data_IF_637064169924
#
_entry.id   IF_637064169924
#
_cell.length_a   1.000
_cell.length_b   1.000
_cell.length_c   1.000
_cell.angle_alpha   90.00
_cell.angle_beta   90.00
_cell.angle_gamma   90.00
#
_symmetry.space_group_name_H-M   'P 1'
#
loop_
_entity.id
_entity.type
_entity.pdbx_description
1 polymer ?
#
# COMPACT_ATOMS: atom_id res chain seq x y z
N UNK A 1 55.22 -3.23 13.32
CA UNK A 1 54.41 -3.57 11.55
C UNK A 1 53.30 -4.11 12.07
N UNK A 2 53.09 -4.53 13.11
CA UNK A 2 51.45 -4.78 13.75
C UNK A 2 50.39 -3.97 14.53
N UNK A 3 51.59 -3.35 15.27
CA UNK A 3 50.79 -2.07 15.95
C UNK A 3 50.88 -1.01 14.99
N UNK A 4 51.32 -0.11 13.82
CA UNK A 4 50.77 0.37 12.84
C UNK A 4 49.67 0.87 12.42
N UNK A 5 49.48 -1.08 12.50
CA UNK A 5 48.10 -1.44 10.85
C UNK A 5 47.06 -1.34 12.25
N UNK A 6 47.50 -1.45 13.22
CA UNK A 6 46.22 -1.18 14.48
C UNK A 6 45.95 0.36 15.04
N UNK A 7 47.06 1.17 14.84
CA UNK A 7 46.81 2.50 14.94
C UNK A 7 45.63 2.96 13.78
N UNK A 8 46.40 2.41 12.27
CA UNK A 8 45.50 3.04 11.18
C UNK A 8 44.06 2.57 10.82
N UNK A 9 43.88 1.65 11.61
CA UNK A 9 42.82 0.99 11.55
C UNK A 9 41.94 1.72 12.50
N UNK A 10 42.03 1.93 13.81
CA UNK A 10 41.46 3.04 14.87
C UNK A 10 41.29 4.18 14.35
N UNK A 11 42.27 4.77 13.40
CA UNK A 11 42.19 6.05 13.14
C UNK A 11 40.82 6.25 11.81
N UNK A 12 40.91 5.20 10.92
CA UNK A 12 40.23 5.13 9.68
C UNK A 12 38.43 4.73 10.57
N UNK A 13 38.70 4.44 11.49
CA UNK A 13 37.26 3.46 12.25
C UNK A 13 37.23 4.92 12.64
N UNK A 14 37.40 5.83 13.05
CA UNK A 14 37.19 7.22 14.12
C UNK A 14 37.10 8.26 12.93
N UNK A 15 37.28 8.47 12.14
CA UNK A 15 37.51 9.32 11.05
C UNK A 15 35.74 9.05 10.32
N UNK A 16 35.81 7.62 9.99
CA UNK A 16 34.17 7.14 9.39
C UNK A 16 33.03 7.71 10.40
N UNK A 17 33.13 7.40 11.82
CA UNK A 17 32.23 7.32 12.88
C UNK A 17 32.06 9.31 12.70
N UNK A 18 32.95 9.94 12.62
CA UNK A 18 32.92 11.83 12.75
C UNK A 18 32.19 11.93 11.30
N UNK A 19 32.44 11.04 10.28
CA UNK A 19 31.72 11.73 9.02
C UNK A 19 30.40 11.19 8.99
N UNK A 20 30.20 10.37 9.05
CA UNK A 20 28.40 9.67 9.63
C UNK A 20 28.03 10.30 10.28
N UNK A 21 28.41 10.52 12.03
CA UNK A 21 28.24 11.85 12.88
C UNK A 21 27.81 13.34 12.07
N UNK A 22 28.70 13.67 11.34
CA UNK A 22 28.47 14.77 10.39
C UNK A 22 27.18 14.42 9.64
N UNK A 23 26.92 13.79 8.72
CA UNK A 23 26.15 13.18 8.12
C UNK A 23 24.64 13.55 8.67
N UNK A 24 23.90 12.60 9.74
CA UNK A 24 23.15 12.58 10.63
C UNK A 24 23.10 14.19 10.86
N UNK A 25 23.58 14.55 11.90
CA UNK A 25 23.24 16.16 12.18
C UNK A 25 23.08 16.67 11.22
N UNK A 26 23.36 16.28 10.12
CA UNK A 26 23.04 17.37 8.71
C UNK A 26 21.92 17.32 8.09
N UNK A 27 21.80 15.90 8.50
CA UNK A 27 20.00 15.79 7.93
C UNK A 27 19.01 16.02 9.11
N UNK A 28 19.40 15.61 10.49
CA UNK A 28 18.39 16.75 11.47
C UNK A 28 18.03 18.14 11.41
N UNK A 29 19.54 19.01 10.69
CA UNK A 29 19.24 20.25 10.58
C UNK A 29 18.54 20.53 8.94
N UNK A 30 18.81 19.97 8.55
CA UNK A 30 17.75 20.13 7.05
C UNK A 30 16.50 19.68 7.01
N UNK A 31 16.34 18.74 8.29
CA UNK A 31 15.07 18.69 8.83
C UNK A 31 14.12 19.93 9.14
N UNK A 32 14.78 20.89 10.33
CA UNK A 32 14.72 21.54 11.36
C UNK A 32 14.74 22.99 10.54
N UNK A 33 15.49 23.02 8.93
CA UNK A 33 15.37 24.27 8.78
C UNK A 33 14.36 24.55 7.71
N UNK A 34 13.64 23.38 6.93
CA UNK A 34 12.65 24.10 6.15
C UNK A 34 11.25 23.71 6.60
N UNK A 35 11.05 22.99 8.23
CA UNK A 35 9.98 23.55 9.17
C UNK A 35 9.77 24.47 9.22
N UNK A 36 10.85 25.64 9.57
CA UNK A 36 11.16 26.86 10.02
C UNK A 36 10.68 27.65 8.82
N UNK A 37 10.83 27.60 7.70
CA UNK A 37 10.63 28.49 5.90
C UNK A 37 8.69 28.00 6.04
N UNK A 38 8.60 26.48 6.68
CA UNK A 38 6.93 26.57 6.69
C UNK A 38 6.21 27.00 7.05
N UNK A 39 6.89 26.83 8.48
CA UNK A 39 5.77 27.45 9.73
C UNK A 39 6.02 29.13 9.35
N UNK A 40 7.26 29.55 9.29
CA UNK A 40 7.55 31.38 9.22
C UNK A 40 6.50 31.74 7.81
N UNK A 41 5.73 30.44 6.28
CA UNK A 41 4.91 30.94 5.49
C UNK A 41 3.32 30.25 5.81
N UNK A 42 3.21 29.94 6.99
CA UNK A 42 2.04 29.38 7.57
C UNK A 42 1.30 30.23 8.55
N UNK A 43 2.41 31.13 9.30
CA UNK A 43 2.35 32.29 10.07
C UNK A 43 1.93 33.12 9.40
N UNK A 44 2.74 33.93 8.01
CA UNK A 44 2.69 34.68 7.21
C UNK A 44 0.98 35.04 7.02
N UNK A 45 0.34 34.05 6.48
CA UNK A 45 -0.99 33.69 6.19
C UNK A 45 -2.30 33.79 7.35
N UNK A 46 -1.78 33.66 8.37
CA UNK A 46 -2.86 33.77 9.38
C UNK A 46 -2.67 35.05 10.07
N UNK A 47 -1.72 35.53 9.87
CA UNK A 47 -1.98 37.39 10.64
C UNK A 47 -2.88 38.03 10.08
N UNK A 48 -3.51 37.42 8.77
CA UNK A 48 -4.17 38.52 8.02
C UNK A 48 -5.96 37.79 8.46
N UNK A 49 -6.07 36.92 9.83
CA UNK A 49 -7.28 36.93 10.01
C UNK A 49 -7.63 36.93 11.37
N UNK A 50 -8.59 37.78 12.39
CA UNK A 50 -9.08 38.28 13.75
C UNK A 50 -9.00 37.21 14.07
N UNK A 51 -8.38 37.70 15.61
CA UNK A 51 -8.30 37.15 16.98
C UNK A 51 -9.84 36.75 17.71
N UNK A 52 -10.07 35.59 17.86
CA UNK A 52 -11.41 34.93 18.93
C UNK A 52 -10.32 33.89 19.63
N UNK A 53 -10.98 33.89 21.17
CA UNK A 53 -10.06 33.52 22.17
C UNK A 53 -9.93 31.94 21.99
N UNK A 54 -9.21 31.08 22.16
CA UNK A 54 -8.94 29.78 22.25
C UNK A 54 -8.95 29.33 23.76
N UNK A 55 -10.21 28.81 24.38
CA UNK A 55 -10.40 28.27 25.75
C UNK A 55 -9.31 26.52 25.40
N UNK A 56 -8.56 26.79 26.34
CA UNK A 56 -7.60 25.39 26.68
C UNK A 56 -8.59 24.28 27.29
N UNK A 57 -8.84 23.17 26.24
CA UNK A 57 -9.47 21.87 26.85
C UNK A 57 -8.45 21.17 27.28
N UNK A 58 -8.06 20.73 27.96
CA UNK A 58 -7.00 19.07 28.86
C UNK A 58 -8.58 18.58 28.27
N UNK A 59 -8.36 17.45 27.73
CA UNK A 59 -9.14 16.08 27.34
C UNK A 59 -8.07 14.94 26.57
N UNK A 60 -7.64 14.50 28.12
CA UNK A 60 -7.19 13.05 27.49
C UNK A 60 -8.72 12.12 27.55
N UNK A 61 -9.32 11.87 26.95
CA UNK A 61 -10.22 10.92 26.52
C UNK A 61 -10.61 9.93 25.33
N UNK A 62 -9.26 9.06 25.58
CA UNK A 62 -9.60 8.05 24.59
C UNK A 62 -10.69 7.33 25.06
N UNK A 63 -11.63 6.98 23.79
CA UNK A 63 -12.60 5.97 23.70
C UNK A 63 -12.81 4.89 23.53
N UNK A 64 -12.95 4.42 24.28
CA UNK A 64 -13.38 2.92 24.93
C UNK A 64 -14.14 2.78 23.77
N UNK A 65 -14.02 1.43 22.75
CA UNK A 65 -15.23 0.69 22.05
C UNK A 65 -15.31 -0.42 23.65
N UNK A 66 -16.51 -0.21 23.91
CA UNK A 66 -17.00 -1.74 24.08
C UNK A 66 -16.78 -2.75 23.55
N UNK A 67 -16.39 -3.90 23.60
CA UNK A 67 -16.64 -5.36 23.52
C UNK A 67 -17.18 -5.98 24.17
N UNK A 68 -18.63 -5.82 23.56
CA UNK A 68 -19.25 -7.36 23.94
C UNK A 68 -19.17 -8.66 24.01
N UNK A 69 -18.93 -9.03 24.77
CA UNK A 69 -18.17 -10.19 25.40
C UNK A 69 -19.91 -11.28 24.94
N UNK A 70 -19.50 -12.41 24.09
CA UNK A 70 -20.44 -13.12 23.46
C UNK A 70 -19.64 -14.57 23.85
N UNK A 71 -20.16 -15.11 24.99
CA UNK A 71 -19.80 -16.36 25.27
C UNK A 71 -20.35 -17.50 24.53
N UNK A 72 -20.10 -18.72 24.05
CA UNK A 72 -21.06 -19.61 23.50
C UNK A 72 -21.50 -20.35 24.17
N UNK A 73 -23.00 -20.57 23.98
CA UNK A 73 -23.38 -21.46 25.09
C UNK A 73 -24.09 -23.08 23.80
N UNK A 74 -23.07 -23.76 24.02
CA UNK A 74 -23.52 -24.99 23.93
C UNK A 74 -25.03 -25.37 24.00
N UNK A 75 -25.95 -26.28 22.51
CA UNK A 75 -26.40 -26.90 22.49
C UNK A 75 -26.90 -27.81 21.75
N UNK A 76 -26.66 -29.05 21.68
CA UNK A 76 -26.94 -30.27 21.49
C UNK A 76 -28.39 -30.21 20.68
N UNK A 77 -29.05 -31.12 20.13
CA UNK A 77 -29.89 -32.10 19.35
C UNK A 77 -30.58 -31.51 17.96
N UNK A 78 -30.18 -32.80 17.65
CA UNK A 78 -30.86 -33.88 16.45
C UNK A 78 -32.39 -33.32 15.68
N UNK A 79 -31.88 -33.96 14.97
CA UNK A 79 -32.88 -34.81 13.98
C UNK A 79 -33.81 -33.72 12.90
N UNK A 80 -34.05 -33.41 11.77
CA UNK A 80 -34.98 -34.94 11.25
C UNK A 80 -35.31 -34.37 9.67
N UNK A 81 -35.40 -35.52 8.11
CA UNK A 81 -35.07 -34.85 7.20
C UNK A 81 -36.61 -34.66 6.43
N UNK A 82 -36.96 -34.15 5.93
CA UNK A 82 -37.80 -34.42 4.61
C UNK A 82 -38.01 -33.54 3.35
N UNK A 83 -37.63 -34.64 2.24
CA UNK A 83 -38.20 -34.16 0.75
C UNK A 83 -39.02 -33.50 0.52
N UNK A 84 -39.40 -32.67 -0.23
CA UNK A 84 -39.99 -33.36 -1.29
C UNK A 84 -39.69 -32.27 -2.72
N UNK A 85 -39.66 -32.91 -4.20
CA UNK A 85 -39.75 -32.63 -5.40
C UNK A 85 -40.74 -31.45 -5.81
N UNK A 86 -41.51 -30.82 -6.84
CA UNK A 86 -42.04 -30.40 -7.33
C UNK A 86 -41.57 -29.73 -8.43
N UNK A 87 -41.75 -30.41 -10.24
CA UNK A 87 -41.64 -30.12 -11.61
C UNK A 87 -42.74 -29.00 -11.81
N UNK A 88 -41.92 -27.69 -12.25
CA UNK A 88 -43.39 -27.60 -13.99
C UNK A 88 -42.94 -26.36 -14.29
N UNK A 89 -41.90 -26.74 -15.54
CA UNK A 89 -42.21 -26.25 -17.25
C UNK A 89 -43.14 -25.33 -17.53
N UNK A 90 -42.49 -24.40 -18.43
CA UNK A 90 -42.99 -23.89 -19.67
C UNK A 90 -42.81 -22.11 -20.26
N UNK A 91 -41.82 -22.59 -20.99
CA UNK A 91 -42.19 -21.80 -23.00
C UNK A 91 -41.98 -20.43 -23.01
N UNK A 92 -40.67 -20.57 -23.41
CA UNK A 92 -41.07 -19.06 -24.83
C UNK A 92 -40.85 -17.41 -24.58
N UNK A 93 -39.98 -16.80 -24.85
CA UNK A 93 -39.65 -17.01 -26.58
C UNK A 93 -38.61 -15.89 -27.05
N UNK A 94 -37.66 -15.60 -27.85
CA UNK A 94 -37.13 -14.33 -28.26
C UNK A 94 -35.75 -13.96 -28.77
N UNK A 95 -34.88 -14.74 -28.99
CA UNK A 95 -33.80 -14.05 -29.80
C UNK A 95 -34.03 -13.12 -30.98
N UNK A 96 -33.50 -11.55 -31.24
CA UNK A 96 -31.92 -12.11 -31.89
C UNK A 96 -31.19 -10.80 -31.51
N UNK A 97 -29.41 -11.14 -31.84
CA UNK A 97 -28.77 -10.46 -32.95
C UNK A 97 -27.28 -10.79 -32.27
N UNK A 98 -26.68 -11.86 -32.21
CA UNK A 98 -25.29 -12.13 -32.62
C UNK A 98 -25.14 -11.72 -33.94
N UNK A 99 -24.27 -10.36 -34.11
CA UNK A 99 -23.10 -10.38 -35.14
C UNK A 99 -22.81 -9.13 -35.33
N UNK A 100 -21.42 -8.83 -34.81
CA UNK A 100 -19.66 -7.90 -35.23
C UNK A 100 -18.75 -7.78 -34.73
N UNK A 101 -18.23 -8.62 -33.76
CA UNK A 101 -16.91 -8.40 -33.27
C UNK A 101 -16.08 -9.50 -33.21
N UNK A 102 -15.96 -10.44 -34.03
CA UNK A 102 -15.59 -11.64 -34.36
C UNK A 102 -14.44 -11.58 -36.10
N UNK A 103 -14.19 -10.63 -36.67
CA UNK A 103 -13.54 -10.44 -37.21
C UNK A 103 -11.88 -9.58 -37.35
N UNK A 104 -11.80 -9.10 -36.45
CA UNK A 104 -10.74 -8.75 -36.40
C UNK A 104 -9.31 -9.81 -35.61
N UNK A 105 -9.95 -10.57 -34.78
CA UNK A 105 -9.02 -11.24 -34.18
C UNK A 105 -8.48 -12.21 -35.16
N UNK A 106 -9.81 -12.80 -35.79
CA UNK A 106 -9.14 -14.23 -37.34
C UNK A 106 -7.85 -13.29 -37.91
N UNK A 107 -8.20 -12.02 -38.34
CA UNK A 107 -6.68 -11.48 -39.46
C UNK A 107 -5.58 -11.88 -38.76
N UNK A 108 -5.14 -11.24 -37.93
CA UNK A 108 -4.51 -11.04 -37.19
C UNK A 108 -3.50 -12.33 -36.51
N UNK A 109 -4.36 -13.14 -36.32
CA UNK A 109 -4.01 -14.75 -36.17
C UNK A 109 -3.42 -15.63 -37.91
N UNK A 110 -4.16 -15.19 -38.63
CA UNK A 110 -3.80 -15.33 -39.69
C UNK A 110 -2.59 -14.84 -40.54
N UNK A 111 -2.38 -13.48 -40.32
CA UNK A 111 -1.07 -12.88 -40.74
C UNK A 111 0.14 -13.54 -40.04
N UNK A 112 0.08 -13.72 -38.70
CA UNK A 112 0.90 -14.33 -37.90
C UNK A 112 1.88 -15.84 -38.22
N UNK A 113 0.57 -16.22 -38.70
CA UNK A 113 0.78 -17.71 -39.58
C UNK A 113 1.05 -18.02 -40.77
N UNK A 114 0.56 -16.72 -41.49
CA UNK A 114 1.01 -16.58 -42.64
C UNK A 114 3.00 -16.30 -43.08
N UNK A 115 3.25 -15.12 -41.44
CA UNK A 115 4.79 -15.02 -41.48
C UNK A 115 5.59 -15.68 -41.15
N UNK A 116 5.14 -17.16 -40.41
CA UNK A 116 5.59 -18.27 -39.58
C UNK A 116 6.34 -18.98 -41.12
N UNK A 117 4.69 -19.24 -41.85
CA UNK A 117 4.85 -20.19 -43.36
C UNK A 117 5.63 -19.55 -43.95
N UNK A 118 5.90 -18.02 -44.08
CA UNK A 118 6.77 -17.28 -45.10
C UNK A 118 8.15 -18.09 -44.68
N UNK A 119 8.51 -18.06 -43.68
CA UNK A 119 9.87 -18.03 -42.94
C UNK A 119 10.22 -19.47 -42.88
N UNK A 120 9.23 -20.42 -42.88
CA UNK A 120 9.11 -21.80 -43.31
C UNK A 120 9.47 -22.23 -44.47
N UNK A 121 9.14 -21.43 -45.86
CA UNK A 121 8.59 -21.62 -46.79
C UNK A 121 10.04 -21.40 -47.71
N UNK A 122 10.89 -19.77 -47.47
CA UNK A 122 12.32 -19.72 -47.96
C UNK A 122 13.38 -20.68 -47.24
N UNK A 123 13.02 -21.47 -46.40
CA UNK A 123 14.09 -22.36 -45.81
C UNK A 123 13.88 -24.24 -46.32
N UNK A 124 12.87 -24.44 -47.41
CA UNK A 124 13.13 -25.45 -47.88
C UNK A 124 13.62 -25.60 -49.55
N UNK A 125 13.99 -24.17 -50.24
CA UNK A 125 14.26 -24.03 -51.43
C UNK A 125 16.16 -23.94 -51.42
N UNK A 126 16.79 -24.14 -50.56
CA UNK A 126 18.57 -23.79 -50.64
C UNK A 126 19.05 -25.24 -49.83
N UNK A 127 18.24 -26.10 -49.89
CA UNK A 127 19.17 -27.21 -49.00
C UNK A 127 19.69 -28.01 -50.28
N UNK A 128 20.87 -27.49 -51.03
CA UNK A 128 21.84 -28.42 -51.77
C UNK A 128 23.20 -28.11 -51.45
N UNK A 129 24.29 -28.03 -50.42
CA UNK A 129 25.64 -27.59 -50.45
C UNK A 129 26.01 -27.33 -49.03
N UNK A 130 26.73 -28.32 -48.33
CA UNK A 130 27.79 -28.27 -47.09
C UNK A 130 28.08 -26.47 -46.30
N UNK A 131 27.38 -26.79 -45.14
CA UNK A 131 28.23 -26.20 -44.01
C UNK A 131 27.58 -26.33 -42.81
N UNK A 132 27.09 -27.81 -41.63
CA UNK A 132 26.55 -28.24 -41.16
C UNK A 132 26.34 -27.32 -39.96
N UNK A 133 27.72 -26.32 -39.36
CA UNK A 133 27.62 -24.81 -38.38
C UNK A 133 27.25 -23.85 -37.87
N UNK A 134 27.02 -23.70 -39.48
CA UNK A 134 26.68 -22.31 -39.75
C UNK A 134 25.26 -21.56 -39.87
N UNK A 135 24.33 -23.20 -39.55
CA UNK A 135 23.40 -23.09 -40.17
C UNK A 135 22.12 -23.30 -38.90
N UNK A 136 23.43 -23.52 -38.20
CA UNK A 136 22.58 -23.78 -36.26
C UNK A 136 22.36 -23.02 -35.61
N UNK A 137 23.52 -22.06 -36.16
CA UNK A 137 23.65 -20.48 -34.83
C UNK A 137 22.49 -19.67 -35.30
N UNK A 138 22.62 -19.46 -36.75
CA UNK A 138 21.02 -19.00 -36.97
C UNK A 138 20.14 -19.29 -37.04
N UNK A 139 19.65 -20.53 -37.09
CA UNK A 139 18.58 -20.91 -36.24
C UNK A 139 17.94 -20.51 -35.00
N UNK A 140 19.14 -20.44 -33.82
CA UNK A 140 18.79 -20.10 -32.85
C UNK A 140 18.86 -18.74 -32.76
N UNK A 141 19.44 -17.98 -33.30
CA UNK A 141 18.95 -16.57 -33.61
C UNK A 141 17.70 -15.99 -33.82
N UNK A 142 17.11 -17.22 -34.96
CA UNK A 142 15.92 -16.36 -35.05
C UNK A 142 14.74 -17.01 -34.49
N UNK A 143 14.85 -17.97 -33.63
CA UNK A 143 13.90 -18.34 -32.40
C UNK A 143 14.34 -17.88 -31.64
N UNK A 144 15.54 -17.05 -31.01
CA UNK A 144 15.52 -15.91 -30.29
C UNK A 144 15.27 -14.75 -30.40
N UNK A 145 14.94 -14.07 -31.42
CA UNK A 145 14.18 -13.00 -32.27
C UNK A 145 12.65 -12.83 -32.16
N UNK A 146 12.31 -14.30 -32.80
CA UNK A 146 10.68 -14.98 -32.60
C UNK A 146 10.30 -14.62 -31.15
N UNK A 147 10.81 -14.89 -30.38
CA UNK A 147 10.35 -15.40 -29.00
C UNK A 147 10.72 -13.98 -28.55
N UNK A 148 11.77 -13.56 -28.38
CA UNK A 148 11.54 -11.67 -28.28
C UNK A 148 10.24 -10.91 -28.20
N UNK A 149 9.79 -11.17 -29.70
CA UNK A 149 8.79 -10.45 -30.50
C UNK A 149 7.90 -10.80 -30.00
N UNK A 150 7.74 -12.30 -29.72
CA UNK A 150 6.35 -12.64 -29.28
C UNK A 150 6.26 -12.14 -27.16
N UNK A 151 7.06 -12.11 -26.56
CA UNK A 151 7.27 -11.73 -25.61
C UNK A 151 6.99 -10.19 -25.40
N UNK A 152 7.81 -9.42 -26.31
CA UNK A 152 7.41 -7.56 -26.64
C UNK A 152 5.64 -7.65 -26.69
N UNK A 153 5.36 -8.30 -27.88
CA UNK A 153 3.73 -8.59 -28.10
C UNK A 153 2.94 -8.58 -27.02
N UNK A 154 2.98 -9.44 -26.54
CA UNK A 154 2.45 -10.28 -24.96
C UNK A 154 2.44 -9.33 -23.49
N UNK A 155 3.71 -8.10 -23.50
CA UNK A 155 3.53 -7.18 -22.88
C UNK A 155 3.07 -6.39 -23.34
N UNK A 156 2.98 -5.48 -24.62
CA UNK A 156 2.53 -4.61 -25.25
C UNK A 156 0.69 -5.02 -24.81
N UNK A 157 0.13 -5.91 -25.23
CA UNK A 157 -1.06 -6.60 -24.69
C UNK A 157 -1.60 -6.48 -23.48
N UNK A 158 -0.82 -6.90 -22.04
CA UNK A 158 -0.91 -6.57 -21.07
C UNK A 158 -0.83 -4.72 -20.80
N UNK A 159 0.15 -4.27 -21.41
CA UNK A 159 0.18 -2.74 -20.63
C UNK A 159 -1.53 -1.94 -21.31
N UNK A 160 -1.59 -2.05 -22.46
CA UNK A 160 -2.88 -2.02 -23.40
C UNK A 160 -4.24 -2.13 -22.01
N UNK A 161 -4.02 -3.03 -21.58
CA UNK A 161 -5.55 -3.53 -21.08
C UNK A 161 -5.26 -2.77 -19.33
N UNK A 162 -3.96 -2.64 -19.04
CA UNK A 162 -3.53 -2.06 -17.72
C UNK A 162 -3.96 -0.32 -18.31
N UNK A 163 -4.02 0.53 -18.81
CA UNK A 163 -4.01 1.56 -19.04
C UNK A 163 -5.28 1.56 -19.32
N UNK A 164 -6.13 1.06 -19.83
CA UNK A 164 -7.35 0.80 -20.34
C UNK A 164 -8.47 1.04 -18.93
N UNK A 165 -7.63 0.00 -17.56
CA UNK A 165 -8.10 -0.40 -16.60
C UNK A 165 -7.67 1.60 -15.73
N UNK A 166 -6.81 1.79 -15.78
CA UNK A 166 -6.02 2.82 -15.35
C UNK A 166 -7.03 4.29 -15.54
N UNK A 167 -7.16 4.16 -16.86
CA UNK A 167 -8.26 5.48 -17.62
C UNK A 167 -9.54 5.25 -16.85
N UNK A 168 -10.14 4.24 -16.76
CA UNK A 168 -11.78 3.50 -16.45
C UNK A 168 -11.19 3.99 -14.50
N UNK A 169 -10.44 4.12 -13.75
CA UNK A 169 -10.44 4.50 -12.64
C UNK A 169 -10.24 5.54 -12.57
N UNK A 170 -9.20 6.36 -13.34
CA UNK A 170 -8.92 8.18 -13.57
C UNK A 170 -10.02 8.85 -13.43
N UNK A 171 -11.45 8.28 -14.06
CA UNK A 171 -12.36 8.86 -14.79
C UNK A 171 -13.26 9.05 -13.33
N UNK A 172 -12.97 8.67 -12.59
CA UNK A 172 -13.81 8.70 -11.33
C UNK A 172 -13.23 10.35 -10.82
N UNK A 173 -12.11 10.76 -11.06
CA UNK A 173 -12.11 12.35 -11.12
C UNK A 173 -13.19 12.99 -11.21
N UNK A 174 -14.28 12.87 -11.84
CA UNK A 174 -15.42 13.51 -12.95
C UNK A 174 -16.75 13.18 -12.35
N UNK A 175 -16.49 11.66 -11.31
CA UNK A 175 -17.79 11.51 -10.64
C UNK A 175 -18.24 12.54 -9.06
N UNK A 176 -19.49 12.27 -8.59
CA UNK A 176 -19.40 12.32 -7.62
C UNK A 176 -18.97 11.45 -6.54
N UNK A 177 -18.24 12.35 -5.05
CA UNK A 177 -17.74 11.28 -4.28
C UNK A 177 -18.41 9.74 -3.96
N UNK A 178 -17.68 8.86 -3.63
CA UNK A 178 -18.45 8.16 -3.25
C UNK A 178 -19.09 7.03 -4.10
N UNK A 179 -18.90 7.26 -5.43
CA UNK A 179 -19.10 6.55 -6.70
C UNK A 179 -18.46 5.13 -7.23
N UNK A 180 -19.36 4.27 -6.97
CA UNK A 180 -18.84 2.98 -6.97
C UNK A 180 -18.69 2.66 -8.55
N UNK A 181 -17.37 2.38 -9.05
CA UNK A 181 -16.84 2.51 -10.65
C UNK A 181 -16.93 0.78 -11.28
N UNK A 182 -17.67 0.59 -11.88
CA UNK A 182 -18.21 -0.48 -12.37
C UNK A 182 -16.72 -1.05 -13.07
N UNK A 183 -16.35 -1.91 -12.40
CA UNK A 183 -15.57 -3.18 -12.52
C UNK A 183 -15.97 -4.47 -12.50
N UNK A 184 -15.30 -5.16 -13.57
CA UNK A 184 -15.60 -6.46 -13.63
C UNK A 184 -14.83 -7.55 -13.16
N UNK A 185 -15.27 -8.59 -12.11
CA UNK A 185 -15.02 -9.36 -11.46
C UNK A 185 -13.68 -10.02 -12.12
N UNK A 186 -13.78 -10.58 -13.97
CA UNK A 186 -13.15 -10.79 -14.42
C UNK A 186 -11.38 -9.90 -14.58
N UNK A 187 -11.79 -8.69 -14.54
CA UNK A 187 -10.57 -7.58 -14.61
C UNK A 187 -10.01 -7.98 -13.07
N UNK A 188 -10.53 -7.97 -11.70
CA UNK A 188 -10.21 -7.97 -10.96
C UNK A 188 -9.44 -8.90 -10.57
N UNK A 189 -10.29 -10.30 -11.04
CA UNK A 189 -9.69 -11.56 -10.80
C UNK A 189 -7.58 -11.48 -11.75
N UNK A 190 -7.97 -10.73 -12.84
CA UNK A 190 -6.64 -10.87 -13.40
C UNK A 190 -5.38 -10.03 -12.73
N UNK A 191 -5.95 -8.84 -12.29
CA UNK A 191 -5.12 -7.97 -11.51
C UNK A 191 -4.64 -8.72 -10.61
N UNK A 192 -5.04 -9.50 -9.52
CA UNK A 192 -4.85 -9.65 -8.54
C UNK A 192 -3.32 -11.23 -9.33
N UNK A 193 -3.96 -12.10 -9.85
CA UNK A 193 -3.32 -12.65 -10.39
C UNK A 193 -1.64 -12.12 -11.00
N UNK A 194 -2.18 -10.89 -11.95
CA UNK A 194 -0.97 -10.37 -12.37
C UNK A 194 0.20 -9.90 -11.20
N UNK A 195 -0.40 -9.37 -10.20
CA UNK A 195 -0.03 -8.37 -9.19
C UNK A 195 0.64 -9.59 -8.42
N UNK A 196 -0.24 -11.01 -7.70
CA UNK A 196 0.76 -12.28 -7.68
C UNK A 196 1.87 -12.68 -8.04
N UNK A 197 1.55 -12.64 -9.31
CA UNK A 197 2.94 -13.08 -10.05
C UNK A 197 4.37 -12.28 -10.06
N UNK A 198 4.13 -11.23 -9.54
CA UNK A 198 5.21 -9.73 -9.38
C UNK A 198 5.94 -9.77 -8.14
N UNK A 199 4.53 -9.53 -7.15
CA UNK A 199 4.58 -9.34 -5.77
C UNK A 199 5.73 -10.75 -4.64
N UNK A 200 5.27 -11.59 -5.29
CA UNK A 200 5.63 -12.89 -4.86
C UNK A 200 7.27 -12.95 -5.09
N UNK A 201 7.73 -12.63 -6.37
CA UNK A 201 9.18 -12.17 -6.46
C UNK A 201 10.50 -11.07 -6.08
N UNK A 202 9.03 -10.32 -5.34
CA UNK A 202 9.79 -9.69 -4.41
C UNK A 202 10.45 -9.64 -3.34
N UNK A 203 11.59 -9.72 -2.40
CA UNK A 203 11.78 -9.59 -1.38
C UNK A 203 10.80 -9.40 -0.11
N UNK A 204 10.80 -9.94 0.75
CA UNK A 204 9.91 -9.66 2.11
C UNK A 204 10.64 -8.47 2.98
N UNK A 205 11.65 -8.26 2.93
CA UNK A 205 12.51 -6.50 2.90
C UNK A 205 13.02 -6.32 1.75
N UNK A 206 12.12 -4.94 1.54
CA UNK A 206 13.25 -4.31 0.22
C UNK A 206 13.56 -3.24 0.69
N UNK A 207 14.67 -3.02 -0.45
CA UNK A 207 15.78 -2.53 -0.29
C UNK A 207 15.63 -1.23 -1.76
N UNK A 208 15.22 -0.35 -1.35
CA UNK A 208 15.01 0.94 -1.94
C UNK A 208 16.15 2.38 -1.97
N UNK A 209 16.40 2.87 -3.67
CA UNK A 209 16.59 3.92 -3.72
C UNK A 209 15.58 5.21 -3.62
N UNK A 210 16.39 7.01 -3.57
CA UNK A 210 15.49 8.04 -3.53
C UNK A 210 16.00 8.66 -4.82
N UNK A 211 14.91 9.63 -5.54
CA UNK A 211 14.23 9.83 -4.73
C UNK A 211 12.57 8.89 -4.70
N UNK A 212 12.29 9.01 -3.94
CA UNK A 212 10.28 8.27 -3.42
C UNK A 212 9.65 9.13 -2.50
N UNK A 213 8.11 9.10 -2.68
CA UNK A 213 7.32 9.64 -2.39
C UNK A 213 6.85 8.41 -1.68
N UNK A 214 6.85 8.69 0.05
CA UNK A 214 5.88 7.60 0.64
C UNK A 214 4.71 8.29 1.18
N UNK A 215 3.82 6.92 1.36
CA UNK A 215 1.99 7.54 2.03
C UNK A 215 2.06 6.29 2.92
N UNK A 216 1.14 6.80 3.65
CA UNK A 216 0.39 6.08 4.84
C UNK A 216 -0.99 4.90 4.37
N UNK A 217 -1.30 5.20 5.45
CA UNK A 217 -3.00 4.95 5.57
C UNK A 217 -3.92 5.38 4.36
N UNK A 218 -4.55 4.71 3.71
CA UNK A 218 -5.67 4.78 2.77
C UNK A 218 -6.85 4.53 3.15
N UNK A 219 -7.04 3.27 3.67
CA UNK A 219 -8.17 3.10 4.11
C UNK A 219 -9.56 3.24 2.95
N UNK A 220 -9.58 2.60 2.00
CA UNK A 220 -10.59 3.33 0.57
C UNK A 220 -10.78 4.14 0.43
N UNK A 221 -10.45 5.43 0.62
CA UNK A 221 -10.37 6.64 0.23
C UNK A 221 -9.85 6.80 -0.67
N UNK A 222 -10.52 5.98 -1.93
CA UNK A 222 -10.15 6.32 -3.05
C UNK A 222 -10.41 8.03 -3.93
N UNK A 223 -10.69 8.40 -3.52
CA UNK A 223 -10.51 10.58 -4.12
C UNK A 223 -9.78 10.98 -3.50
N UNK A 224 -9.39 11.01 -2.46
CA UNK A 224 -7.83 11.14 -1.51
C UNK A 224 -6.92 10.75 -2.02
N UNK A 225 -6.83 9.39 -2.32
CA UNK A 225 -5.66 8.80 -3.29
C UNK A 225 -5.10 9.69 -4.15
N UNK A 226 -6.56 9.89 -4.99
CA UNK A 226 -6.79 10.33 -6.43
C UNK A 226 -5.77 12.18 -6.16
N UNK A 227 -6.22 13.05 -5.14
CA UNK A 227 -5.42 13.88 -4.76
C UNK A 227 -4.27 13.32 -4.47
N UNK A 228 -4.16 12.50 -4.02
CA UNK A 228 -2.26 12.21 -3.02
C UNK A 228 -1.75 11.97 -4.78
N UNK A 229 -1.88 11.21 -5.69
CA UNK A 229 -1.33 11.47 -7.20
C UNK A 229 -1.33 12.71 -7.47
N UNK A 230 -2.16 13.54 -7.80
CA UNK A 230 -1.95 15.18 -7.88
C UNK A 230 -1.15 15.56 -7.60
N UNK A 231 -0.61 15.52 -6.35
CA UNK A 231 0.48 16.27 -5.42
C UNK A 231 1.86 15.72 -5.73
N UNK A 232 1.94 14.38 -5.97
CA UNK A 232 2.97 13.37 -5.70
C UNK A 232 3.63 13.27 -7.48
N UNK A 233 2.41 13.66 -8.19
CA UNK A 233 2.64 13.37 -9.68
C UNK A 233 2.53 11.66 -9.88
N UNK A 234 2.23 11.32 -10.97
CA UNK A 234 1.36 9.79 -11.27
C UNK A 234 2.73 9.40 -11.29
N UNK A 235 2.97 7.90 -11.27
CA UNK A 235 3.86 6.98 -12.11
C UNK A 235 3.58 6.83 -13.48
N UNK A 236 4.85 6.47 -14.18
CA UNK A 236 6.32 6.47 -13.28
C UNK A 236 7.17 8.05 -13.44
N UNK A 237 6.41 8.73 -13.24
CA UNK A 237 7.34 10.11 -13.18
C UNK A 237 7.60 10.35 -11.41
N UNK A 238 7.03 9.86 -10.86
CA UNK A 238 7.37 9.87 -9.46
C UNK A 238 7.67 8.35 -9.06
N UNK A 239 8.25 7.77 -8.27
CA UNK A 239 8.44 6.76 -7.34
C UNK A 239 8.00 6.90 -6.14
N UNK A 240 7.33 5.56 -5.35
CA UNK A 240 6.00 5.40 -4.49
C UNK A 240 6.93 4.75 -4.04
N UNK A 241 6.31 4.49 -2.42
CA UNK A 241 6.39 3.61 -1.24
C UNK A 241 4.63 3.91 -0.52
N UNK A 242 4.17 2.80 -0.79
CA UNK A 242 2.85 2.89 0.46
C UNK A 242 3.05 1.84 1.40
N UNK A 243 3.23 2.52 2.27
CA UNK A 243 3.34 1.52 4.27
C UNK A 243 2.16 0.49 4.60
N UNK A 244 0.89 -0.11 3.62
CA UNK A 244 -0.12 -0.80 4.05
C UNK A 244 -1.27 0.15 4.26
N UNK A 245 -2.31 -0.55 4.57
CA UNK A 245 -3.82 -0.36 5.19
C UNK A 245 -4.45 0.58 4.14
N UNK A 246 -4.36 -0.34 3.18
CA UNK A 246 -5.26 -0.04 1.53
C UNK A 246 -6.80 -0.28 1.67
N UNK A 247 -7.45 -0.84 2.53
CA UNK A 247 -8.69 -1.67 2.50
C UNK A 247 -9.10 -0.95 3.73
N UNK A 248 -10.61 -1.35 3.52
CA UNK A 248 -11.54 -1.42 5.16
C UNK A 248 -11.73 0.03 5.35
N UNK A 249 -12.64 0.44 6.08
CA UNK A 249 -13.30 1.62 6.46
C UNK A 249 -13.86 2.80 5.57
N UNK A 250 -13.35 2.67 4.36
CA UNK A 250 -13.42 3.84 3.50
C UNK A 250 -14.74 3.16 2.65
N UNK A 251 -14.94 3.77 1.42
CA UNK A 251 -16.39 3.18 0.85
C UNK A 251 -16.00 2.55 -0.53
N UNK A 252 -14.79 3.00 -0.63
CA UNK A 252 -14.06 2.41 -2.14
C UNK A 252 -12.82 1.52 -2.18
N UNK A 253 -12.62 0.79 -1.19
CA UNK A 253 -11.69 0.11 -0.75
C UNK A 253 -11.43 -0.58 -2.48
N UNK A 254 -12.75 -1.39 -2.93
CA UNK A 254 -11.49 -2.19 -4.01
C UNK A 254 -11.06 -0.95 -5.49
N UNK A 255 -11.78 0.08 -5.45
CA UNK A 255 -11.24 1.01 -6.43
C UNK A 255 -9.58 1.51 -6.08
N UNK A 256 -9.55 1.53 -4.93
CA UNK A 256 -7.93 2.31 -4.13
C UNK A 256 -7.09 0.92 -4.58
N UNK A 257 -7.81 -0.38 -3.99
CA UNK A 257 -6.63 -1.34 -3.93
C UNK A 257 -6.32 -1.83 -5.66
N UNK A 258 -7.14 -1.64 -6.60
CA UNK A 258 -7.23 -1.71 -7.92
C UNK A 258 -6.13 -0.77 -8.39
N UNK A 259 -6.60 -0.14 -8.52
CA UNK A 259 -5.88 1.48 -9.05
C UNK A 259 -4.32 1.25 -8.26
N UNK A 260 -3.96 0.91 -7.21
CA UNK A 260 -2.40 0.82 -6.60
C UNK A 260 -1.84 -0.45 -6.93
N UNK A 261 -2.43 -1.23 -7.32
CA UNK A 261 -2.29 -2.96 -8.03
C UNK A 261 -1.42 -2.76 -9.22
N UNK A 262 -3.13 -1.57 -10.15
CA UNK A 262 -2.30 -1.59 -11.57
C UNK A 262 -1.31 -0.61 -11.82
N UNK A 263 -1.17 0.23 -10.99
CA UNK A 263 0.42 0.60 -11.11
C UNK A 263 1.50 -0.14 -10.44
N UNK A 264 1.42 -1.11 -9.69
CA UNK A 264 2.12 -1.76 -9.55
C UNK A 264 2.45 -2.98 -10.40
N UNK A 265 1.96 -3.81 -11.20
CA UNK A 265 1.77 -4.27 -12.74
C UNK A 265 2.72 -3.75 -13.44
N UNK A 266 1.85 -2.26 -13.68
CA UNK A 266 2.65 -1.54 -14.67
C UNK A 266 4.12 -0.93 -14.90
N UNK A 267 4.45 -0.48 -13.21
CA UNK A 267 5.69 0.00 -12.92
C UNK A 267 6.40 -0.39 -11.62
N UNK A 268 6.69 -2.36 -11.76
CA UNK A 268 7.05 -2.86 -10.89
C UNK A 268 8.35 -2.32 -10.20
N UNK A 269 8.97 -1.16 -10.75
CA UNK A 269 10.63 -0.73 -10.35
C UNK A 269 10.38 0.51 -9.47
N UNK A 270 9.21 1.24 -9.98
CA UNK A 270 8.87 2.85 -9.43
C UNK A 270 7.57 2.40 -8.02
N UNK A 271 6.99 1.46 -8.11
CA UNK A 271 5.56 1.50 -7.23
C UNK A 271 5.95 0.57 -6.44
N UNK A 272 5.99 0.37 -4.87
CA UNK A 272 6.10 -0.28 -4.12
C UNK A 272 4.85 -0.52 -3.18
N UNK A 273 4.90 -1.59 -2.48
CA UNK A 273 3.51 -1.42 -1.51
C UNK A 273 4.08 -2.50 -0.21
N UNK A 274 3.83 -2.35 0.65
CA UNK A 274 4.20 -3.36 2.35
C UNK A 274 2.46 -3.55 2.53
N UNK A 275 2.58 -4.50 3.22
CA UNK A 275 1.47 -4.89 3.86
C UNK A 275 1.07 -3.99 5.39
N UNK A 276 0.14 -4.01 5.54
CA UNK A 276 -0.80 -3.35 6.50
C UNK A 276 -1.36 -4.10 7.38
N UNK A 277 -1.82 -4.13 8.89
CA UNK A 277 -2.39 -4.90 9.73
C UNK A 277 -4.03 -5.21 8.91
N UNK A 278 -4.77 -4.41 8.17
CA UNK A 278 -5.71 -4.50 7.74
C UNK A 278 -5.79 -5.57 6.07
N UNK A 279 -4.73 -5.71 6.19
CA UNK A 279 -4.45 -6.56 4.89
C UNK A 279 -3.97 -7.84 5.42
N UNK A 280 -5.17 -8.84 6.44
CA UNK A 280 -5.59 -9.77 6.71
C UNK A 280 -7.30 -10.21 6.60
N UNK A 281 -7.56 -11.34 6.59
CA UNK A 281 -8.84 -12.09 6.98
C UNK A 281 -9.60 -11.36 8.14
N UNK A 282 -8.64 -11.87 8.91
CA UNK A 282 -9.43 -11.81 10.38
C UNK A 282 -9.76 -10.03 10.55
N UNK A 283 -8.65 -9.03 10.46
CA UNK A 283 -9.05 -7.73 9.74
C UNK A 283 -10.37 -7.16 9.19
N UNK A 284 -9.66 -7.55 8.07
CA UNK A 284 -10.41 -7.01 7.08
C UNK A 284 -11.96 -7.44 6.39
N UNK A 285 -12.01 -8.83 7.24
CA UNK A 285 -13.82 -9.49 7.68
C UNK A 285 -14.76 -8.64 8.42
N UNK A 286 -13.68 -7.60 9.51
CA UNK A 286 -14.91 -6.86 10.52
C UNK A 286 -15.34 -5.22 9.76
N UNK A 287 -14.26 -5.05 9.05
CA UNK A 287 -14.11 -3.41 8.52
C UNK A 287 -14.09 -3.07 7.80
N UNK A 288 -14.79 -3.70 7.23
CA UNK A 288 -15.87 -2.79 5.58
C UNK A 288 -15.46 -4.02 4.24
N UNK A 289 -14.21 -4.42 4.24
CA UNK A 289 -14.02 -4.44 2.80
C UNK A 289 -14.59 -6.11 2.76
N UNK A 290 -14.52 -6.69 3.17
CA UNK A 290 -15.33 -8.30 3.39
C UNK A 290 -16.68 -8.28 2.65
N UNK A 291 -17.54 -7.01 3.32
CA UNK A 291 -18.88 -6.97 3.06
C UNK A 291 -18.65 -6.00 1.90
N UNK A 292 -17.84 -4.95 1.45
CA UNK A 292 -17.99 -4.79 0.03
C UNK A 292 -17.57 -5.46 -1.05
N UNK A 293 -16.98 -6.25 -0.79
CA UNK A 293 -16.40 -7.60 -1.70
C UNK A 293 -17.94 -8.62 -1.78
N UNK A 294 -18.10 -9.05 -0.52
CA UNK A 294 -19.74 -9.16 -0.71
C UNK A 294 -20.64 -8.98 -1.31
N UNK A 295 -20.72 -7.42 -1.00
CA UNK A 295 -21.75 -6.71 -1.81
C UNK A 295 -21.59 -6.76 -3.38
N UNK A 296 -20.49 -6.54 -3.65
CA UNK A 296 -20.35 -6.02 -5.04
C UNK A 296 -20.50 -6.94 -6.29
N UNK A 297 -19.90 -8.27 -5.19
CA UNK A 297 -19.00 -9.69 -6.12
C UNK A 297 -19.67 -10.61 -5.35
N UNK A 298 -18.59 -11.30 -4.35
CA UNK A 298 -18.41 -12.53 -3.66
C UNK A 298 -17.81 -12.91 -2.97
N UNK A 299 -17.48 -13.71 -1.97
CA UNK A 299 -16.64 -14.30 -1.27
C UNK A 299 -15.34 -14.90 -1.23
N UNK A 300 -15.63 -16.04 -2.75
CA UNK A 300 -14.12 -16.03 -3.34
C UNK A 300 -13.61 -15.25 -3.73
N UNK A 301 -13.97 -14.02 -4.04
CA UNK A 301 -12.95 -12.50 -4.37
C UNK A 301 -12.21 -12.11 -3.31
N UNK A 302 -12.90 -11.93 -1.83
CA UNK A 302 -12.39 -11.72 -0.92
C UNK A 302 -11.29 -12.51 -0.25
N UNK A 303 -11.92 -13.89 -0.84
CA UNK A 303 -10.46 -15.03 -0.39
C UNK A 303 -9.05 -14.93 -1.18
N UNK A 304 -9.40 -14.19 -2.32
CA UNK A 304 -8.19 -14.19 -3.38
C UNK A 304 -7.45 -13.00 -3.09
N UNK A 305 -8.33 -11.61 -2.36
CA UNK A 305 -7.55 -11.16 -1.86
C UNK A 305 -6.76 -11.12 -0.65
N UNK A 306 -6.92 -12.03 0.39
CA UNK A 306 -6.20 -12.21 0.97
C UNK A 306 -5.31 -13.13 0.56
N UNK A 307 -5.37 -14.03 -0.07
CA UNK A 307 -4.28 -15.09 -0.49
C UNK A 307 -3.13 -13.93 -1.17
N UNK A 308 -3.67 -12.82 -1.64
CA UNK A 308 -2.46 -11.37 -2.39
C UNK A 308 -1.79 -11.02 -1.28
N UNK A 309 -2.61 -10.63 -0.31
CA UNK A 309 -2.17 -10.28 0.87
C UNK A 309 -1.00 -10.75 1.62
N UNK A 310 -1.43 -12.09 1.84
CA UNK A 310 -0.52 -12.90 2.15
C UNK A 310 1.21 -12.66 1.78
N UNK A 311 1.32 -12.25 0.45
CA UNK A 311 2.71 -12.32 0.24
C UNK A 311 2.97 -10.50 0.07
N UNK A 312 2.31 -9.84 0.39
CA UNK A 312 3.16 -8.79 0.99
C UNK A 312 4.04 -8.31 1.13
N UNK A 313 5.25 -7.85 0.27
CA UNK A 313 6.34 -7.62 1.69
C UNK A 313 6.06 -6.68 2.52
N UNK A 314 6.97 -6.78 3.66
CA UNK A 314 6.98 -6.20 4.95
C UNK A 314 7.34 -5.11 5.73
N UNK A 315 8.61 -5.03 5.26
CA UNK A 315 9.08 -3.37 5.43
C UNK A 315 10.37 -3.46 4.47
N UNK A 316 10.52 -2.35 4.00
CA UNK A 316 11.46 -1.32 3.46
C UNK A 316 12.67 -0.52 3.82
N UNK A 317 13.97 -0.41 3.38
CA UNK A 317 14.59 0.65 3.49
C UNK A 317 14.72 0.97 2.64
N UNK A 318 15.54 3.00 2.96
CA UNK A 318 15.74 3.26 1.68
C UNK A 318 17.07 3.79 1.93
N UNK A 319 18.18 3.99 1.04
CA UNK A 319 19.68 4.11 0.79
C UNK A 319 19.81 3.56 2.30
N UNK A 320 20.30 2.47 2.53
CA UNK A 320 20.06 1.91 3.92
C UNK A 320 20.08 2.96 5.24
N UNK A 321 19.44 3.95 5.19
CA UNK A 321 19.38 5.19 6.28
C UNK A 321 18.04 5.60 6.82
N UNK A 322 16.96 4.87 6.03
CA UNK A 322 15.06 5.10 6.34
C UNK A 322 14.64 3.86 6.25
N UNK A 323 14.29 3.33 7.34
CA UNK A 323 13.88 1.95 7.54
C UNK A 323 12.08 2.14 7.88
N UNK A 324 11.45 1.78 6.79
CA UNK A 324 10.13 1.67 6.73
C UNK A 324 9.18 0.57 6.70
N UNK A 325 8.09 0.60 7.80
CA UNK A 325 6.99 -0.48 8.41
C UNK A 325 6.03 -0.20 8.23
N UNK A 326 4.89 -0.73 7.98
CA UNK A 326 3.65 -0.25 9.07
C UNK A 326 2.96 0.05 9.91
N UNK A 327 3.57 -0.98 10.99
CA UNK A 327 2.98 -0.77 12.69
C UNK A 327 4.60 -0.25 13.50
N UNK A 328 5.16 -0.78 13.53
CA UNK A 328 6.72 -0.40 14.31
C UNK A 328 8.04 -1.52 14.75
N UNK A 329 7.84 -1.15 15.93
CA UNK A 329 9.68 -1.77 16.21
C UNK A 329 8.99 -3.17 16.61
N UNK A 330 10.00 -4.04 16.66
CA UNK A 330 9.84 -5.60 17.56
C UNK A 330 11.21 -5.99 18.23
N UNK A 331 10.79 -6.09 19.92
CA UNK A 331 12.08 -6.58 20.26
C UNK A 331 12.65 -8.18 20.01
N UNK A 332 12.00 -8.68 18.96
CA UNK A 332 13.04 -9.63 18.25
C UNK A 332 13.47 -8.95 17.09
N UNK A 333 13.33 -7.90 16.33
CA UNK A 333 14.19 -7.32 15.13
C UNK A 333 15.75 -7.23 15.77
N UNK A 334 16.68 -8.51 15.59
CA UNK A 334 17.58 -8.69 16.30
C UNK A 334 18.98 -8.22 15.19
N UNK A 335 18.63 -8.41 14.31
CA UNK A 335 19.14 -7.80 12.66
C UNK A 335 18.01 -7.64 11.40
N UNK A 336 18.52 -7.12 10.32
CA UNK A 336 18.25 -7.55 9.27
C UNK A 336 18.09 -8.87 8.49
N UNK A 337 18.65 -9.92 8.76
CA UNK A 337 18.50 -11.32 8.24
C UNK A 337 17.21 -11.62 8.69
N UNK A 338 17.11 -11.45 10.45
CA UNK A 338 15.50 -11.44 11.04
C UNK A 338 14.03 -10.93 10.04
N UNK A 339 14.36 -10.28 9.30
CA UNK A 339 13.30 -9.66 8.66
C UNK A 339 13.39 -10.54 7.31
N UNK A 340 14.58 -10.85 6.73
CA UNK A 340 14.50 -11.49 5.42
C UNK A 340 14.36 -13.47 5.55
N UNK A 341 14.17 -13.72 6.79
CA UNK A 341 13.53 -14.99 7.23
C UNK A 341 12.04 -14.88 7.76
N UNK A 342 11.32 -14.19 7.72
CA UNK A 342 9.72 -13.96 7.35
C UNK A 342 9.32 -14.71 5.91
N UNK A 343 8.70 -15.87 6.35
CA UNK A 343 8.65 -16.86 4.97
C UNK A 343 7.02 -16.47 4.74
N UNK A 344 6.53 -16.73 3.18
CA UNK A 344 5.31 -15.99 2.21
C UNK A 344 5.05 -17.32 1.40
N UNK A 345 4.10 -17.24 1.54
CA UNK A 345 2.89 -16.65 2.12
C UNK A 345 2.25 -17.18 3.55
N UNK A 346 1.60 -16.02 4.28
CA UNK A 346 1.81 -16.32 6.02
C UNK A 346 0.57 -15.34 5.84
N UNK A 347 -0.41 -15.98 7.38
CA UNK A 347 -0.97 -15.15 7.52
C UNK A 347 -0.19 -14.02 8.84
N UNK A 348 -1.14 -13.11 9.45
CA UNK A 348 0.15 -12.65 10.89
C UNK A 348 -0.46 -13.13 11.57
N UNK A 349 0.91 -13.61 12.33
CA UNK A 349 0.38 -14.32 14.08
C UNK A 349 -0.03 -13.41 14.65
N UNK A 350 -0.51 -13.86 16.21
CA UNK A 350 -0.96 -13.08 17.26
C UNK A 350 0.55 -12.17 17.97
N UNK A 351 1.26 -12.80 17.63
CA UNK A 351 2.74 -11.94 18.24
C UNK A 351 3.81 -12.57 17.39
N UNK A 352 5.52 -11.66 18.15
CA UNK A 352 6.29 -12.34 17.15
C UNK A 352 6.81 -10.80 16.72
N UNK A 353 8.06 -11.04 15.65
CA UNK A 353 8.71 -9.81 14.64
C UNK A 353 7.54 -9.50 13.48
N UNK A 354 6.51 -10.57 12.98
CA UNK A 354 5.85 -10.26 12.20
C UNK A 354 4.41 -9.54 13.08
N UNK A 355 4.40 -9.62 13.85
CA UNK A 355 3.03 -9.16 14.25
C UNK A 355 3.47 -7.77 14.75
N UNK A 356 4.64 -7.51 15.24
CA UNK A 356 5.36 -6.20 16.04
C UNK A 356 5.55 -5.31 14.61
N UNK A 357 6.17 -5.77 13.67
CA UNK A 357 6.25 -4.76 12.33
C UNK A 357 4.57 -4.34 11.93
N UNK A 358 3.92 -5.12 12.17
CA UNK A 358 2.31 -4.57 11.60
C UNK A 358 1.40 -3.73 12.33
N UNK A 359 1.61 -4.11 14.00
CA UNK A 359 0.56 -3.65 15.22
C UNK A 359 1.35 -2.64 16.15
N UNK A 360 3.30 -2.64 16.27
CA UNK A 360 3.67 -2.12 17.46
C UNK A 360 3.35 -0.46 16.77
N UNK A 361 3.48 0.56 18.42
CA UNK A 361 3.01 1.33 18.29
C UNK A 361 4.22 2.47 18.89
N UNK A 362 4.40 3.72 18.91
CA UNK A 362 5.20 4.38 19.47
C UNK A 362 4.63 5.12 20.94
N UNK A 363 5.65 5.17 22.07
CA UNK A 363 4.93 5.66 23.01
C UNK A 363 5.71 6.23 24.13
N UNK A 364 5.58 7.55 24.67
CA UNK A 364 5.71 8.22 25.58
C UNK A 364 6.02 7.92 27.37
N UNK A 365 5.08 7.30 27.55
CA UNK A 365 5.03 7.02 29.32
C UNK A 365 6.02 5.72 29.20
N UNK A 366 6.70 5.36 28.57
CA UNK A 366 7.30 3.69 28.69
C UNK A 366 8.62 3.75 29.11
N UNK A 367 9.61 2.77 29.70
CA UNK A 367 10.93 2.97 29.57
C UNK A 367 11.53 2.74 28.53
N UNK A 368 10.83 1.51 27.91
CA UNK A 368 11.34 0.42 26.59
C UNK A 368 10.46 0.36 26.20
N UNK A 369 9.47 -0.97 26.29
CA UNK A 369 8.51 -1.43 26.21
C UNK A 369 7.47 -1.64 26.95
N UNK A 370 6.49 -1.45 26.80
CA UNK A 370 4.84 -1.44 27.07
C UNK A 370 3.99 -2.32 26.58
N UNK A 371 2.69 -2.93 27.14
CA UNK A 371 1.71 -3.24 26.70
C UNK A 371 1.36 -2.22 25.57
N UNK A 372 0.64 -2.64 24.47
CA UNK A 372 -0.05 -1.87 23.24
C UNK A 372 -1.51 -1.52 23.91
N UNK A 373 -2.22 -1.09 24.11
CA UNK A 373 -3.51 -0.49 24.29
C UNK A 373 -4.90 -1.35 23.34
N UNK A 374 -3.59 -1.81 22.45
CA UNK A 374 -4.90 -2.44 21.02
C UNK A 374 -5.24 -3.69 21.08
N UNK A 375 -4.77 -4.08 22.34
CA UNK A 375 -4.44 -5.64 22.84
C UNK A 375 -3.58 -6.77 22.07
N UNK A 376 -2.77 -6.10 21.41
CA UNK A 376 -2.00 -6.99 20.51
C UNK A 376 -1.08 -6.05 20.46
N UNK A 377 0.50 -7.46 20.21
CA UNK A 377 2.04 -6.16 20.38
C UNK A 377 2.62 -5.03 21.49
N UNK A 378 3.20 -4.36 21.29
CA UNK A 378 4.13 -3.40 22.32
C UNK A 378 3.93 -2.19 21.59
N UNK A 379 3.70 -1.69 22.70
CA UNK A 379 4.48 -0.24 22.69
C UNK A 379 5.47 0.28 22.89
N UNK A 380 6.09 0.93 22.39
CA UNK A 380 8.15 1.14 22.60
C UNK A 380 8.28 2.57 22.35
N UNK A 381 9.39 2.92 23.18
CA UNK A 381 9.69 4.36 23.89
C UNK A 381 10.52 4.58 22.52
N UNK A 382 11.17 6.49 23.09
CA UNK A 382 11.95 6.39 22.77
C UNK A 382 13.47 6.58 22.59
N UNK A 383 13.94 5.66 23.41
CA UNK A 383 15.03 4.73 23.68
C UNK A 383 15.00 3.46 22.61
N UNK A 384 14.31 2.88 22.84
CA UNK A 384 13.78 1.75 21.88
C UNK A 384 14.16 2.17 20.71
N UNK A 385 13.41 3.55 20.20
CA UNK A 385 13.73 4.14 18.66
C UNK A 385 15.59 4.50 18.57
N UNK A 386 16.37 4.94 19.84
CA UNK A 386 17.74 5.17 19.56
C UNK A 386 18.38 4.18 19.60
N UNK A 387 18.46 3.03 20.59
CA UNK A 387 18.73 2.05 20.42
C UNK A 387 18.81 1.00 19.07
N UNK A 388 17.71 1.09 18.39
CA UNK A 388 17.74 0.59 17.18
C UNK A 388 18.66 1.41 15.60
N UNK A 389 18.17 2.93 15.88
CA UNK A 389 18.96 3.64 14.81
C UNK A 389 20.52 3.59 15.19
N UNK A 390 20.83 3.47 15.97
CA UNK A 390 22.41 3.29 17.01
C UNK A 390 22.88 1.78 16.15
N UNK A 391 22.04 0.89 16.50
CA UNK A 391 22.35 -0.70 16.24
C UNK A 391 22.39 -1.23 14.90
N UNK A 392 21.45 -0.12 14.10
CA UNK A 392 21.56 -0.35 12.64
C UNK A 392 21.96 0.36 11.58
N UNK A 393 22.84 1.74 12.05
CA UNK A 393 23.21 2.94 11.48
C UNK A 393 22.18 3.36 10.71
N UNK A 394 21.09 3.64 11.29
CA UNK A 394 19.76 4.43 10.51
C UNK A 394 19.83 6.04 11.23
N UNK A 395 19.39 6.69 10.47
CA UNK A 395 18.93 7.91 10.47
C UNK A 395 17.53 8.58 10.80
N UNK A 396 16.92 7.57 10.52
CA UNK A 396 15.11 7.63 10.57
C UNK A 396 14.13 6.10 10.21
N UNK A 397 13.32 6.32 11.08
CA UNK A 397 12.49 5.15 11.11
C UNK A 397 10.80 5.92 10.36
N UNK A 398 10.12 5.62 9.47
CA UNK A 398 9.24 6.05 9.23
C UNK A 398 8.06 4.96 9.13
N UNK A 399 7.16 4.89 9.98
CA UNK A 399 5.83 4.50 9.94
C UNK A 399 4.53 4.66 9.44
N UNK A 400 3.22 4.17 9.83
CA UNK A 400 2.16 4.81 9.50
C UNK A 400 1.09 4.54 10.23
N UNK A 401 0.13 3.60 10.67
CA UNK A 401 -0.85 2.74 11.47
C UNK A 401 -1.67 3.47 12.55
N UNK A 402 -0.97 4.96 12.33
CA UNK A 402 -1.58 5.78 13.44
C UNK A 402 -2.27 7.12 13.13
N UNK A 403 -3.54 7.71 13.15
CA UNK A 403 -4.08 8.61 12.77
C UNK A 403 -3.40 9.71 14.01
N UNK A 404 -2.85 10.69 12.85
CA UNK A 404 -2.47 12.22 13.65
C UNK A 404 -2.88 13.44 12.69
N UNK A 405 -3.28 14.37 13.89
CA UNK A 405 -3.72 15.51 13.22
C UNK A 405 -3.47 15.87 12.12
N UNK A 406 -1.69 16.27 12.42
CA UNK A 406 -1.39 16.78 10.70
C UNK A 406 -1.33 16.09 9.27
N UNK A 407 -1.96 14.87 9.63
CA UNK A 407 -1.27 13.93 8.61
C UNK A 407 0.12 13.12 8.66
N UNK A 408 1.27 13.79 9.80
CA UNK A 408 2.49 13.40 10.11
C UNK A 408 2.68 13.97 11.55
N UNK A 409 3.33 12.77 12.13
CA UNK A 409 4.04 13.21 13.45
C UNK A 409 5.42 12.86 14.08
N UNK A 410 6.47 13.70 14.44
CA UNK A 410 7.61 13.19 14.82
C UNK A 410 7.87 12.96 16.28
N UNK A 411 8.47 11.92 16.02
CA UNK A 411 8.74 11.16 17.71
C UNK A 411 9.74 10.91 17.74
N UNK A 412 10.34 10.74 19.14
CA UNK A 412 12.02 10.62 19.43
C UNK A 412 12.88 11.61 19.09
N UNK A 413 12.76 13.16 18.89
CA UNK A 413 13.37 13.95 18.43
C UNK A 413 13.89 13.74 16.92
N UNK A 414 12.56 13.45 16.39
CA UNK A 414 12.04 13.28 14.96
C UNK A 414 12.91 12.33 14.47
N UNK A 415 13.67 11.17 14.98
CA UNK A 415 14.33 10.15 15.08
C UNK A 415 13.30 9.23 14.20
N UNK A 416 12.15 9.30 15.05
CA UNK A 416 10.42 8.36 14.15
C UNK A 416 9.78 9.23 13.55
N UNK A 417 9.07 9.25 12.71
CA UNK A 417 7.94 9.97 11.86
C UNK A 417 6.75 8.73 11.63
N UNK A 418 5.34 8.96 12.09
CA UNK A 418 4.42 8.49 11.53
C UNK A 418 3.95 9.36 10.20
N UNK A 419 3.40 8.75 9.19
CA UNK A 419 2.91 8.94 8.16
C UNK A 419 1.02 8.54 7.81
N UNK A 420 0.10 9.50 7.81
CA UNK A 420 -1.30 8.73 7.72
C UNK A 420 -1.57 9.77 6.66
N UNK A 421 -2.21 8.99 5.21
CA UNK A 421 -2.35 9.81 4.12
C UNK A 421 -4.33 9.65 3.91
N UNK A 422 -4.88 9.42 4.91
CA UNK A 422 -6.07 9.63 4.58
C UNK A 422 -6.80 10.78 5.40
N UNK A 423 -7.37 12.07 5.51
CA UNK A 423 -7.94 12.83 5.41
C UNK A 423 -9.08 12.93 6.12
N UNK A 424 -9.88 13.48 7.13
CA UNK A 424 -10.96 13.46 7.87
C UNK A 424 -11.07 11.68 7.93
N UNK A 425 -10.32 11.20 8.63
CA UNK A 425 -10.30 9.69 8.63
C UNK A 425 -11.93 9.29 8.84
N UNK A 426 -12.80 7.91 8.59
CA UNK A 426 -14.10 7.48 8.67
C UNK A 426 -14.91 8.93 8.95
N UNK A 427 -15.20 9.88 8.46
CA UNK A 427 -15.64 11.29 8.88
C UNK A 427 -16.03 11.97 10.23
N UNK A 428 -14.63 10.99 11.17
CA UNK A 428 -14.96 11.39 12.67
C UNK A 428 -13.89 12.14 13.32
N UNK A 429 -12.74 11.90 11.93
CA UNK A 429 -11.38 12.66 12.55
C UNK A 429 -11.42 13.79 11.66
N UNK A 430 -11.10 15.07 11.96
CA UNK A 430 -10.79 16.17 11.23
C UNK A 430 -9.16 16.16 10.84
N UNK A 431 -8.50 15.25 10.79
CA UNK A 431 -6.99 15.18 10.50
C UNK A 431 -6.78 15.40 9.62
N UNK A 432 -5.86 16.15 8.79
CA UNK A 432 -4.78 16.32 7.42
C UNK A 432 -4.32 14.53 7.04
N UNK A 433 -4.26 14.69 5.99
CA UNK A 433 -3.67 13.45 5.12
C UNK A 433 -2.45 13.73 4.93
N UNK A 434 -0.93 13.18 5.23
CA UNK A 434 0.02 13.79 4.62
C UNK A 434 0.94 12.77 3.56
N UNK A 435 2.04 13.42 2.49
CA UNK A 435 2.78 11.98 2.23
C UNK A 435 4.24 12.84 2.24
N UNK A 436 5.23 11.83 2.60
CA UNK A 436 6.37 12.68 2.75
C UNK A 436 7.40 12.13 1.46
N UNK A 437 7.99 13.30 1.15
CA UNK A 437 8.87 13.14 0.17
C UNK A 437 10.22 13.71 -0.05
N UNK A 438 10.82 11.80 -0.27
CA UNK A 438 12.32 11.98 -0.39
C UNK A 438 13.22 12.15 -1.47
N UNK A 439 14.08 13.59 -1.52
CA UNK A 439 15.01 13.82 -2.73
C UNK A 439 16.12 12.71 -2.59
N UNK A 440 16.95 13.15 -3.53
CA UNK A 440 18.52 12.11 -3.77
C UNK A 440 19.10 12.64 -2.48
N UNK A 441 19.38 13.83 -1.88
CA UNK A 441 20.11 14.13 -0.81
C UNK A 441 19.52 13.66 0.52
N UNK A 442 18.39 12.57 0.40
CA UNK A 442 17.65 12.01 1.99
C UNK A 442 17.15 13.22 2.46
N UNK A 443 16.75 14.74 1.31
CA UNK A 443 16.08 15.57 2.26
C UNK A 443 14.31 14.95 2.50
N UNK A 444 13.51 14.82 3.46
CA UNK A 444 12.26 14.72 4.07
C UNK A 444 11.68 16.12 3.71
N UNK A 445 10.49 16.48 2.95
CA UNK A 445 9.72 17.19 2.82
C UNK A 445 8.22 16.31 2.65
N UNK A 446 7.20 17.41 3.23
CA UNK A 446 5.50 16.71 3.40
C UNK A 446 5.13 17.50 2.61
N UNK A 447 3.89 16.74 1.65
CA UNK A 447 2.56 17.64 1.06
C UNK A 447 1.40 16.92 1.89
N UNK A 448 1.03 17.56 2.47
CA UNK A 448 -0.42 18.02 3.28
C UNK A 448 -1.72 18.44 2.53
N UNK A 449 -2.94 17.13 2.61
CA UNK A 449 -3.95 16.92 1.93
C UNK A 449 -5.11 17.61 3.35
N UNK A 450 -5.41 18.65 3.11
CA UNK A 450 -6.49 19.40 4.15
C UNK A 450 -7.75 18.42 3.68
N UNK A 451 -8.34 17.93 4.62
CA UNK A 451 -9.70 17.37 4.43
C UNK A 451 -10.64 18.63 3.66
N UNK A 452 -11.64 17.73 2.81
CA UNK A 452 -12.34 18.65 1.72
C UNK A 452 -13.61 18.94 2.69
N UNK A 453 -13.61 20.21 3.04
CA UNK A 453 -14.81 20.81 3.83
C UNK A 453 -15.96 21.45 2.44
N UNK A 454 -16.59 20.53 2.50
CA UNK A 454 -17.85 20.50 1.57
C UNK A 454 -18.65 21.67 2.30
N UNK A 455 -18.67 23.17 1.56
CA UNK A 455 -19.35 24.42 2.20
C UNK A 455 -20.79 24.39 2.39
N UNK A 456 -21.28 23.02 1.86
CA UNK A 456 -22.38 22.94 1.18
C UNK A 456 -23.33 22.44 3.03
N UNK A 457 -22.67 21.38 3.24
CA UNK A 457 -23.13 20.78 4.36
C UNK A 457 -24.20 21.87 5.06
N UNK A 458 -25.39 22.05 4.72
CA UNK A 458 -26.60 22.79 5.67
C UNK A 458 -26.37 21.82 6.93
N UNK A 459 -26.23 22.30 7.78
CA UNK A 459 -26.21 21.82 9.63
C UNK A 459 -27.43 21.92 9.42
N UNK A 460 -28.02 20.20 9.44
CA UNK A 460 -29.55 20.13 9.78
C UNK A 460 -28.86 20.07 10.82
N UNK A 461 -29.70 20.96 11.89
CA UNK A 461 -29.96 20.91 13.35
C UNK A 461 -29.90 20.04 14.20
N UNK A 462 -28.92 19.51 15.01
CA UNK A 462 -29.13 18.16 15.83
C UNK A 462 -30.73 18.15 16.43
N UNK A 463 -31.32 16.82 16.27
CA UNK A 463 -32.83 17.08 16.92
C UNK A 463 -32.74 17.48 18.25
N UNK A 464 -33.14 18.75 18.66
CA UNK A 464 -33.25 18.93 19.88
C UNK A 464 -33.74 17.61 20.79
N UNK A 465 -32.46 17.54 21.79
CA UNK A 465 -33.00 16.52 23.04
C UNK A 465 -34.39 16.90 23.40
N UNK A 466 -35.42 15.26 23.52
CA UNK A 466 -36.61 15.51 24.02
C UNK A 466 -36.57 15.93 25.15
N UNK A 467 -37.78 16.56 25.51
CA UNK A 467 -38.21 17.64 26.95
C UNK A 467 -37.96 16.67 27.81
N UNK A 468 -37.45 16.84 28.92
CA UNK A 468 -37.73 16.01 30.19
C UNK A 468 -38.94 16.11 30.71
N UNK A 469 -39.42 14.70 30.64
CA UNK A 469 -40.61 14.67 31.49
C UNK A 469 -40.43 14.79 32.68
N UNK A 470 -41.02 15.86 33.37
CA UNK A 470 -41.41 16.35 35.16
C UNK A 470 -42.56 15.10 35.07
N UNK A 471 -41.93 14.26 36.48
CA UNK A 471 -42.93 13.89 36.98
C UNK A 471 -43.63 14.90 38.03
N UNK A 472 -45.15 14.16 37.66
CA UNK A 472 -45.70 14.77 38.71
C UNK A 472 -45.91 14.15 39.97
#
# INVERSE_FOLDING_TARGET
MEDEKKEDKQTIKQAKTSYETKNSIKLKLKIKLKEKEFNAKSNANIHKRQKSPFIKRNNSNYYKCESSEISPKHNKSSRDESNNEDKRSNQRSGTPNKYSRSKSKKNKKEELKEIVNKSKNSTTENLKTNNCNHDKTKRVESDKLINMALIKQTQDEINEKLDKLIDKLLLAKEYKPNKEIDLLESEIKWVIYKSYEIIKKQPVFIELDSPINICGDVHGQFYDLLRLFNYGGEPPKANYLFMGDYVDRGKNSLETIMLLLCYKIKYPENFFMLRGNHESDNINKIYGFFDECKRRFNIKLWKKFNDLFNIFPITAIIKDKILCMHGGLSPDLINFESLKKIVRPTEIPDSGLLCDLLWSDPGEIIEKWGRNERGVSYTFSERVVNEVLDKFDLDLICRAHQVVENGYEFFANRQLVTIFSAPNYCGEFDNAGAMMLIDKDLMCTFKILKPITNINHNYTKRPATPPKFKNK
#
